data_IF_822500344988
#
_entry.id   IF_822500344988
#
_cell.length_a   1.000
_cell.length_b   1.000
_cell.length_c   1.000
_cell.angle_alpha   90.00
_cell.angle_beta   90.00
_cell.angle_gamma   90.00
#
_symmetry.space_group_name_H-M   'P 1'
#
loop_
_entity.id
_entity.type
_entity.pdbx_description
1 polymer ?
#
# COMPACT_ATOMS: atom_id res chain seq x y z
N UNK A 1 -4.15 35.93 4.12
CA UNK A 1 -3.22 35.95 3.18
C UNK A 1 -1.88 36.39 4.00
N UNK A 2 -1.55 36.76 5.48
CA UNK A 2 -0.36 36.12 5.97
C UNK A 2 -0.06 35.05 6.36
N UNK A 3 -0.56 34.25 7.00
CA UNK A 3 -0.22 33.17 7.41
C UNK A 3 0.67 32.00 6.69
N UNK A 4 0.30 32.08 5.96
CA UNK A 4 1.13 30.98 4.88
C UNK A 4 2.46 31.17 4.45
N UNK A 5 3.02 32.58 4.45
CA UNK A 5 3.93 33.18 4.10
C UNK A 5 5.00 33.52 5.10
N UNK A 6 4.29 33.10 6.61
CA UNK A 6 5.45 33.12 7.73
C UNK A 6 5.73 31.55 8.15
N UNK A 7 5.03 30.39 7.49
CA UNK A 7 5.53 29.16 7.67
C UNK A 7 7.09 28.84 6.54
N UNK A 8 7.07 29.64 5.37
CA UNK A 8 8.01 29.63 4.28
C UNK A 8 9.12 29.97 4.48
N UNK A 9 8.99 30.65 5.21
CA UNK A 9 10.90 31.63 5.66
C UNK A 9 11.64 30.95 7.39
N UNK A 10 10.98 30.21 7.84
CA UNK A 10 11.39 29.79 9.09
C UNK A 10 12.35 28.11 8.35
N UNK A 11 13.35 27.99 8.63
CA UNK A 11 13.64 26.56 7.96
C UNK A 11 13.71 25.88 9.26
N UNK A 12 13.61 25.96 10.31
CA UNK A 12 13.06 24.94 11.53
C UNK A 12 12.25 24.09 11.47
N UNK A 13 11.23 24.97 10.43
CA UNK A 13 9.24 24.70 10.24
C UNK A 13 9.54 23.62 9.28
N UNK A 14 10.65 23.49 8.60
CA UNK A 14 10.11 22.75 7.12
C UNK A 14 10.65 21.20 7.53
N UNK A 15 10.03 20.12 6.88
CA UNK A 15 10.86 18.54 6.69
C UNK A 15 11.94 18.70 6.03
N UNK A 16 13.14 18.34 6.49
CA UNK A 16 14.24 18.05 5.59
C UNK A 16 13.93 17.36 4.40
N UNK A 17 14.63 17.61 3.26
CA UNK A 17 15.00 16.95 1.41
C UNK A 17 16.32 16.38 1.79
N UNK A 18 15.91 14.99 2.52
CA UNK A 18 16.90 13.89 2.72
C UNK A 18 17.44 12.93 1.68
N UNK A 19 15.94 13.34 0.70
CA UNK A 19 15.85 11.18 0.40
C UNK A 19 16.46 11.74 -1.09
N UNK A 20 17.92 11.03 -1.52
CA UNK A 20 18.63 10.92 -3.09
C UNK A 20 17.47 9.51 -3.97
N UNK A 21 17.59 10.24 -5.33
CA UNK A 21 17.29 9.74 -6.66
C UNK A 21 17.09 8.03 -6.71
N UNK A 22 18.40 7.16 -5.54
CA UNK A 22 18.19 5.76 -5.70
C UNK A 22 17.05 5.61 -4.44
N UNK A 23 17.72 6.16 -3.22
CA UNK A 23 16.26 5.65 -2.22
C UNK A 23 14.76 6.40 -3.13
N UNK A 24 14.24 6.96 -3.51
CA UNK A 24 12.91 7.33 -3.99
C UNK A 24 12.24 6.11 -4.98
N UNK A 25 13.54 5.63 -6.26
CA UNK A 25 13.20 4.45 -6.79
C UNK A 25 13.13 3.22 -6.23
N UNK A 26 13.91 2.67 -5.35
CA UNK A 26 13.80 1.82 -4.31
C UNK A 26 12.55 1.80 -3.14
N UNK A 27 12.10 3.46 -2.90
CA UNK A 27 11.11 3.10 -2.02
C UNK A 27 9.67 2.83 -2.92
N UNK A 28 9.70 3.40 -4.29
CA UNK A 28 8.68 3.45 -4.77
C UNK A 28 8.75 1.97 -5.31
N UNK A 29 9.69 1.37 -5.61
CA UNK A 29 9.77 -0.40 -6.04
C UNK A 29 9.68 -1.27 -5.03
N UNK A 30 10.14 -1.02 -3.73
CA UNK A 30 9.75 -1.53 -2.70
C UNK A 30 8.41 -1.27 -2.04
N UNK A 31 8.08 -0.23 -1.87
CA UNK A 31 6.81 0.16 -0.93
C UNK A 31 5.56 -0.68 -1.87
N UNK A 32 5.31 -0.69 -3.13
CA UNK A 32 4.49 -1.34 -3.43
C UNK A 32 4.33 -3.19 -3.27
N UNK A 33 5.47 -3.88 -2.95
CA UNK A 33 6.13 -5.10 -2.74
C UNK A 33 5.96 -5.28 -0.80
N UNK A 34 4.99 -5.82 -0.41
CA UNK A 34 4.33 -6.21 1.11
C UNK A 34 3.61 -7.20 1.37
N UNK A 35 3.56 -7.11 2.24
CA UNK A 35 2.85 -8.29 3.06
C UNK A 35 1.55 -8.50 1.91
N UNK A 36 0.82 -7.73 1.48
CA UNK A 36 -0.28 -8.11 0.21
C UNK A 36 0.15 -8.93 -1.05
N UNK A 37 1.36 -9.11 -1.23
CA UNK A 37 1.53 -9.80 -2.82
C UNK A 37 2.19 -11.33 -1.40
N UNK A 38 3.13 -10.86 -0.55
CA UNK A 38 3.71 -12.50 -0.21
C UNK A 38 2.69 -12.90 1.10
N UNK A 39 1.68 -12.40 1.82
CA UNK A 39 0.75 -13.18 2.48
C UNK A 39 -0.62 -13.50 1.56
N UNK A 40 -0.90 -12.25 1.11
CA UNK A 40 -2.36 -12.33 0.53
C UNK A 40 -2.83 -12.78 -0.71
N UNK A 41 -1.35 -13.36 -1.53
CA UNK A 41 -1.60 -14.06 -2.73
C UNK A 41 -1.66 -15.63 -2.44
N UNK A 42 -1.42 -15.75 -1.18
CA UNK A 42 -1.86 -17.43 -0.47
C UNK A 42 -3.45 -17.73 -0.59
N UNK A 43 -4.33 -16.25 0.32
CA UNK A 43 -5.38 -16.79 0.28
C UNK A 43 -6.39 -16.03 -1.63
N UNK A 44 -5.71 -15.61 -2.51
CA UNK A 44 -6.22 -15.10 -3.30
C UNK A 44 -5.94 -16.03 -4.39
N UNK A 45 -4.91 -16.85 -4.27
CA UNK A 45 -5.16 -18.05 -4.95
C UNK A 45 -5.73 -19.56 -4.98
N UNK A 46 -5.95 -19.09 -3.30
CA UNK A 46 -7.03 -20.43 -2.87
C UNK A 46 -8.87 -20.30 -3.35
N UNK A 47 -8.87 -19.23 -3.88
CA UNK A 47 -10.26 -18.22 -3.75
C UNK A 47 -10.56 -18.13 -5.55
N UNK A 48 -8.86 -17.97 -6.34
CA UNK A 48 -8.94 -17.34 -7.88
C UNK A 48 -8.83 -18.61 -8.65
N UNK A 49 -7.77 -19.49 -8.31
CA UNK A 49 -6.93 -20.38 -9.06
C UNK A 49 -5.84 -19.68 -9.86
N UNK A 50 -5.39 -20.10 -10.96
CA UNK A 50 -4.92 -19.50 -11.99
C UNK A 50 -5.42 -18.00 -12.38
N UNK A 51 -6.87 -17.65 -12.28
CA UNK A 51 -7.55 -16.04 -12.67
C UNK A 51 -6.83 -15.17 -12.25
N UNK A 52 -6.19 -15.35 -10.83
CA UNK A 52 -5.47 -14.54 -10.20
C UNK A 52 -4.32 -13.57 -11.30
N UNK A 53 -3.64 -14.47 -12.25
CA UNK A 53 -3.07 -13.48 -12.99
C UNK A 53 -3.57 -12.50 -13.55
N UNK A 54 -5.44 -12.67 -14.23
CA UNK A 54 -5.65 -11.49 -14.82
C UNK A 54 -6.28 -10.42 -13.32
N UNK A 55 -6.52 -11.03 -12.39
CA UNK A 55 -6.88 -10.16 -11.41
C UNK A 55 -5.93 -8.92 -10.95
N UNK A 56 -4.60 -9.29 -11.12
CA UNK A 56 -3.77 -8.84 -10.63
C UNK A 56 -3.38 -7.78 -11.94
N UNK A 57 -3.16 -7.83 -13.31
CA UNK A 57 -3.26 -7.40 -14.36
C UNK A 57 -3.97 -6.63 -14.53
N UNK A 58 -5.66 -6.66 -14.49
CA UNK A 58 -6.66 -5.29 -14.56
C UNK A 58 -6.91 -4.15 -13.36
N UNK A 59 -6.29 -4.84 -11.74
CA UNK A 59 -6.26 -3.74 -10.75
C UNK A 59 -4.78 -3.05 -10.85
N UNK A 60 -3.57 -3.80 -11.31
CA UNK A 60 -2.21 -3.12 -12.20
C UNK A 60 -2.09 -1.77 -12.91
N UNK A 61 -3.71 -2.48 -14.28
CA UNK A 61 -4.04 -1.58 -15.14
C UNK A 61 -4.12 -0.29 -14.47
N UNK A 62 -5.73 -0.60 -14.08
CA UNK A 62 -5.88 0.70 -13.21
C UNK A 62 -5.28 1.17 -12.42
N UNK A 63 -4.96 0.84 -11.85
CA UNK A 63 -3.48 1.62 -10.70
C UNK A 63 -2.82 2.56 -11.27
N UNK A 64 -2.39 1.86 -12.62
CA UNK A 64 -0.85 2.73 -13.44
C UNK A 64 -2.07 4.22 -13.66
N UNK A 65 -3.06 4.17 -14.25
CA UNK A 65 -4.04 5.59 -14.73
C UNK A 65 -4.00 6.34 -13.35
N UNK A 66 -4.39 5.74 -12.11
CA UNK A 66 -4.54 6.56 -11.13
C UNK A 66 -3.21 7.24 -11.05
N UNK A 67 -1.67 6.62 -11.24
CA UNK A 67 -0.73 7.33 -10.79
C UNK A 67 -0.49 8.00 -11.60
N UNK A 68 -0.37 8.12 -12.64
CA UNK A 68 -0.42 8.99 -14.51
C UNK A 68 -1.51 10.14 -13.76
N UNK A 69 -2.84 10.11 -13.31
CA UNK A 69 -3.00 11.41 -12.98
C UNK A 69 -2.62 11.96 -11.60
N UNK A 70 -2.12 11.11 -10.77
CA UNK A 70 -1.89 11.70 -9.64
C UNK A 70 -0.23 12.86 -10.22
N UNK A 71 0.41 12.08 -10.88
CA UNK A 71 2.03 12.34 -11.20
C UNK A 71 1.47 14.02 -12.01
N UNK A 72 0.73 13.80 -13.02
CA UNK A 72 -0.01 14.89 -14.07
C UNK A 72 -0.47 16.15 -12.79
N UNK A 73 -1.23 16.01 -12.07
CA UNK A 73 -1.40 16.81 -10.71
C UNK A 73 -0.35 17.43 -10.09
N UNK A 74 0.42 16.50 -9.66
CA UNK A 74 1.71 17.13 -8.76
C UNK A 74 2.59 18.02 -9.70
N UNK A 75 2.74 17.83 -10.82
CA UNK A 75 3.58 18.35 -11.82
C UNK A 75 3.01 19.64 -12.01
N UNK A 76 1.63 19.67 -12.22
CA UNK A 76 0.97 21.05 -12.95
C UNK A 76 1.26 22.16 -11.83
N UNK A 77 1.99 22.19 -10.45
CA UNK A 77 2.24 22.96 -9.85
C UNK A 77 3.25 22.89 -8.61
N UNK A 78 4.29 23.40 -8.47
CA UNK A 78 5.59 23.33 -8.09
C UNK A 78 5.10 23.44 -6.38
N UNK A 79 3.92 24.08 -6.04
CA UNK A 79 3.49 24.40 -5.01
C UNK A 79 3.36 23.19 -4.14
N UNK A 80 2.37 22.00 -4.92
CA UNK A 80 2.06 20.63 -4.70
C UNK A 80 3.39 19.62 -3.87
N UNK A 81 3.06 19.21 -2.91
CA UNK A 81 3.78 18.39 -1.50
C UNK A 81 3.72 17.39 -1.51
N UNK A 82 1.66 17.23 -1.84
CA UNK A 82 1.39 15.71 -1.31
C UNK A 82 -0.21 15.61 -2.29
N UNK A 83 -0.57 14.62 -1.78
CA UNK A 83 -2.07 14.21 -2.62
C UNK A 83 -3.08 15.33 -2.08
N UNK A 84 -3.02 15.84 -0.41
CA UNK A 84 -3.58 16.60 -0.02
C UNK A 84 -3.73 18.09 -0.33
N UNK A 85 -2.49 18.88 -0.69
CA UNK A 85 -2.30 19.93 -1.75
C UNK A 85 -3.57 20.23 -2.87
N UNK A 86 -3.51 19.16 -3.74
CA UNK A 86 -4.26 19.06 -4.81
C UNK A 86 -5.40 19.17 -4.50
N UNK A 87 -5.64 17.87 -3.70
CA UNK A 87 -7.33 17.93 -3.10
C UNK A 87 -7.74 19.11 -2.42
N UNK A 88 -7.03 19.90 -1.92
CA UNK A 88 -7.31 21.28 -1.53
C UNK A 88 -8.11 22.23 -2.32
N UNK A 89 -6.99 22.21 -3.42
CA UNK A 89 -7.01 23.28 -4.32
C UNK A 89 -8.16 22.96 -5.33
N UNK A 90 -8.50 22.01 -5.82
CA UNK A 90 -9.14 21.05 -6.58
C UNK A 90 -10.47 21.25 -5.90
N UNK A 91 -10.81 20.37 -4.42
CA UNK A 91 -11.68 20.07 -4.38
C UNK A 91 -12.67 20.85 -2.79
N UNK A 92 -11.90 21.80 -2.36
CA UNK A 92 -11.56 22.27 -1.22
C UNK A 92 -11.27 21.48 -0.13
N UNK A 93 -11.22 22.03 1.26
CA UNK A 93 -10.48 21.74 2.47
C UNK A 93 -11.64 20.68 3.24
N UNK A 94 -12.62 20.34 2.74
CA UNK A 94 -13.44 19.39 3.57
C UNK A 94 -13.32 18.59 2.87
N UNK A 95 -12.75 18.31 1.87
CA UNK A 95 -12.57 16.67 0.69
C UNK A 95 -10.63 16.24 1.04
N UNK A 96 -10.13 17.68 1.35
CA UNK A 96 -8.86 16.98 1.71
C UNK A 96 -8.20 16.34 3.05
N UNK A 97 -9.11 16.81 3.90
CA UNK A 97 -9.61 16.59 5.60
C UNK A 97 -9.91 14.99 5.64
N UNK A 98 -10.71 14.63 4.96
CA UNK A 98 -11.69 13.04 4.47
C UNK A 98 -10.29 12.59 4.11
N UNK A 99 -9.07 12.47 2.67
CA UNK A 99 -8.61 12.30 2.44
C UNK A 99 -7.28 12.33 3.19
N UNK A 100 -6.69 13.08 3.97
CA UNK A 100 -5.64 13.17 4.87
C UNK A 100 -6.13 12.55 6.31
N UNK A 101 -7.25 12.07 6.20
CA UNK A 101 -7.52 11.34 7.07
C UNK A 101 -7.59 9.70 7.10
N UNK A 102 -8.51 9.30 6.10
CA UNK A 102 -8.13 8.08 5.24
C UNK A 102 -6.66 7.30 4.88
N UNK A 103 -6.00 8.48 4.51
CA UNK A 103 -4.80 8.10 4.19
C UNK A 103 -4.10 7.53 5.34
N UNK A 104 -4.07 8.42 6.10
CA UNK A 104 -3.40 8.33 7.65
C UNK A 104 -4.03 6.81 8.13
N UNK A 105 -5.40 6.64 8.03
CA UNK A 105 -5.70 4.89 8.69
C UNK A 105 -5.90 4.00 7.63
N UNK A 106 -5.45 4.18 6.57
CA UNK A 106 -5.30 3.12 5.68
C UNK A 106 -3.72 2.43 6.27
N UNK A 107 -2.95 3.80 6.42
CA UNK A 107 -1.87 3.21 6.79
C UNK A 107 -1.59 2.49 8.13
N UNK A 108 -2.42 2.82 9.18
CA UNK A 108 -2.51 2.44 9.96
C UNK A 108 -3.17 1.04 10.24
N UNK A 109 -4.04 0.69 9.55
CA UNK A 109 -4.55 -0.66 9.47
C UNK A 109 -3.78 -1.62 8.45
N UNK A 110 -3.01 -0.96 7.61
CA UNK A 110 -1.96 -2.11 7.18
C UNK A 110 -0.72 -2.25 7.76
N UNK A 111 -0.31 -1.13 8.85
CA UNK A 111 0.16 -1.36 9.93
C UNK A 111 0.05 -2.51 10.86
N UNK A 112 -1.36 -2.77 11.07
CA UNK A 112 -1.55 -3.98 12.14
C UNK A 112 -1.76 -5.22 11.29
N UNK A 113 -1.85 -5.40 9.89
CA UNK A 113 -1.85 -6.21 8.92
C UNK A 113 -0.24 -6.75 8.97
N UNK A 114 0.49 -5.51 8.72
CA UNK A 114 2.19 -6.22 8.79
C UNK A 114 2.43 -6.81 10.05
N UNK A 115 2.14 -6.07 10.92
CA UNK A 115 2.44 -7.18 12.31
C UNK A 115 1.50 -8.40 12.45
N UNK A 116 0.61 -8.66 11.55
CA UNK A 116 0.04 -10.07 11.86
C UNK A 116 1.06 -10.94 11.28
N UNK A 117 1.44 -10.67 9.90
CA UNK A 117 2.24 -11.09 8.92
C UNK A 117 3.43 -11.28 9.73
N UNK A 118 3.95 -10.24 10.68
CA UNK A 118 5.43 -10.84 10.90
C UNK A 118 5.33 -12.11 12.07
N UNK A 119 4.16 -12.07 13.01
CA UNK A 119 4.17 -13.06 13.99
C UNK A 119 3.95 -14.28 13.12
N UNK A 120 3.11 -14.47 11.89
CA UNK A 120 3.06 -15.87 11.39
C UNK A 120 4.28 -15.89 10.70
N UNK A 121 5.03 -15.15 9.70
CA UNK A 121 6.49 -15.60 9.70
C UNK A 121 7.69 -15.84 10.83
N UNK A 122 7.42 -15.20 11.98
CA UNK A 122 8.03 -15.76 13.21
C UNK A 122 7.49 -17.16 13.81
N UNK A 123 6.50 -17.34 13.61
CA UNK A 123 6.55 -18.86 13.81
C UNK A 123 6.60 -19.97 13.40
N UNK A 124 7.36 -19.48 11.75
CA UNK A 124 7.89 -20.44 11.38
C UNK A 124 9.07 -21.82 11.93
N UNK A 125 10.23 -20.46 12.37
CA UNK A 125 11.20 -21.20 13.80
C UNK A 125 10.87 -20.96 14.65
N UNK A 126 10.02 -20.44 15.20
CA UNK A 126 9.12 -20.16 16.78
C UNK A 126 7.58 -20.41 16.95
N UNK A 127 7.37 -21.78 16.66
CA UNK A 127 5.99 -21.61 17.07
C UNK A 127 5.27 -21.67 18.34
N UNK A 128 5.84 -21.43 18.97
CA UNK A 128 5.31 -21.20 19.90
C UNK A 128 5.60 -19.69 21.44
N UNK A 129 6.48 -18.71 20.13
CA UNK A 129 6.74 -17.53 20.62
C UNK A 129 5.33 -17.12 21.09
N UNK A 130 5.12 -16.22 21.69
CA UNK A 130 3.93 -14.82 22.31
C UNK A 130 4.03 -13.84 21.40
N UNK A 131 3.07 -13.83 20.75
CA UNK A 131 2.56 -12.73 19.46
C UNK A 131 2.69 -11.60 20.26
N UNK A 132 2.42 -11.01 21.28
CA UNK A 132 3.14 -9.47 22.38
C UNK A 132 4.28 -9.40 22.20
N UNK A 133 5.24 -10.43 22.37
CA UNK A 133 6.76 -10.10 22.33
C UNK A 133 7.38 -9.38 20.95
N UNK A 134 6.54 -10.22 19.86
CA UNK A 134 6.94 -9.40 18.40
C UNK A 134 5.66 -8.15 18.05
N UNK A 135 4.92 -8.11 18.59
CA UNK A 135 4.20 -6.66 18.52
C UNK A 135 5.17 -5.64 19.43
N UNK A 136 5.39 -6.00 20.67
CA UNK A 136 5.93 -4.83 21.41
C UNK A 136 7.34 -4.29 20.53
N UNK A 137 7.97 -5.68 19.86
CA UNK A 137 9.17 -4.97 19.31
C UNK A 137 9.37 -4.71 18.30
N UNK A 138 8.08 -4.89 17.76
CA UNK A 138 7.92 -4.37 16.11
C UNK A 138 7.73 -2.79 16.34
N UNK A 139 6.92 -1.99 17.24
CA UNK A 139 6.59 -1.18 17.45
C UNK A 139 7.38 -0.13 18.32
N UNK A 140 8.37 -0.93 19.07
CA UNK A 140 9.61 -0.42 19.75
C UNK A 140 11.01 -0.09 18.11
N UNK A 141 11.36 -1.18 17.34
CA UNK A 141 11.66 -0.93 16.69
C UNK A 141 11.07 0.49 15.31
N UNK A 142 9.83 0.46 15.40
CA UNK A 142 9.58 1.38 14.75
C UNK A 142 9.59 2.79 15.24
N UNK A 143 8.94 2.75 16.56
CA UNK A 143 9.23 3.97 16.91
C UNK A 143 10.91 4.61 16.98
N UNK A 144 11.97 3.77 17.09
CA UNK A 144 13.41 3.83 17.26
C UNK A 144 13.55 4.49 15.90
N UNK A 145 12.96 4.26 14.86
CA UNK A 145 13.93 4.16 13.23
C UNK A 145 13.41 5.27 12.76
N UNK A 146 12.02 5.75 12.99
CA UNK A 146 11.48 7.04 12.93
C UNK A 146 11.95 8.16 13.63
N UNK A 147 12.12 7.99 14.79
CA UNK A 147 12.29 9.18 15.88
C UNK A 147 14.03 9.97 14.99
N UNK A 148 14.67 9.01 14.48
CA UNK A 148 16.04 9.38 13.91
C UNK A 148 15.79 10.27 12.53
N UNK A 149 17.23 10.61 11.82
CA UNK A 149 17.19 11.69 11.01
C UNK A 149 16.24 10.83 9.23
N UNK A 150 15.68 11.65 8.41
CA UNK A 150 15.06 10.89 7.56
C UNK A 150 15.59 10.14 6.22
N UNK A 151 17.62 10.70 6.52
CA UNK A 151 18.20 9.90 5.68
C UNK A 151 18.62 8.02 5.71
N UNK A 152 18.34 8.01 7.36
CA UNK A 152 18.58 6.63 8.12
C UNK A 152 17.59 5.97 7.54
N UNK A 153 16.02 6.61 7.50
CA UNK A 153 14.78 5.95 6.72
C UNK A 153 15.47 5.26 5.22
N UNK A 154 15.79 6.61 4.66
CA UNK A 154 15.80 6.04 3.48
C UNK A 154 16.84 5.35 2.80
N UNK A 155 17.86 4.94 3.79
CA UNK A 155 18.81 4.24 4.14
C UNK A 155 18.39 2.74 4.21
N UNK A 156 17.57 2.16 4.93
CA UNK A 156 17.04 1.26 5.37
C UNK A 156 15.71 0.73 4.46
N UNK A 157 15.00 1.37 4.05
CA UNK A 157 14.49 1.16 3.04
C UNK A 157 15.23 1.08 1.86
N UNK A 158 15.84 1.34 1.46
CA UNK A 158 17.08 1.12 0.35
C UNK A 158 17.19 -0.73 0.33
N UNK A 159 17.85 -0.65 1.36
CA UNK A 159 18.17 -2.34 1.35
C UNK A 159 17.16 -3.45 1.68
N UNK A 160 16.46 -2.91 2.46
CA UNK A 160 14.85 -3.99 2.36
C UNK A 160 14.03 -4.00 1.12
N UNK A 161 14.67 -2.75 0.44
CA UNK A 161 13.78 -3.16 -1.19
C UNK A 161 14.53 -3.74 -1.64
N UNK A 162 15.82 -3.44 -1.86
CA UNK A 162 16.87 -4.52 -2.80
C UNK A 162 16.98 -5.99 -2.14
N UNK A 163 16.58 -6.14 -1.34
CA UNK A 163 16.81 -7.57 -0.76
C UNK A 163 15.50 -8.01 -1.35
N UNK A 164 14.36 -7.60 -1.04
CA UNK A 164 13.32 -7.99 -1.43
C UNK A 164 13.18 -8.18 -3.05
N UNK A 165 13.67 -7.24 -3.93
CA UNK A 165 13.66 -7.45 -5.07
C UNK A 165 14.10 -8.56 -5.75
N UNK A 166 15.91 -8.70 -5.62
CA UNK A 166 16.47 -9.75 -5.41
C UNK A 166 16.05 -10.96 -5.20
N UNK A 167 15.35 -11.45 -3.95
CA UNK A 167 14.82 -12.44 -3.64
C UNK A 167 13.82 -13.15 -4.32
N UNK A 168 12.98 -12.01 -4.74
CA UNK A 168 12.06 -12.37 -5.95
C UNK A 168 12.40 -12.79 -7.48
N UNK A 169 13.61 -12.01 -7.66
CA UNK A 169 14.65 -12.55 -8.98
C UNK A 169 14.87 -13.69 -8.77
N UNK A 170 15.40 -14.59 -7.67
CA UNK A 170 15.88 -15.43 -7.39
C UNK A 170 15.02 -16.22 -7.59
N UNK A 171 13.72 -16.19 -6.69
CA UNK A 171 12.78 -17.40 -6.94
C UNK A 171 12.20 -17.63 -8.31
N UNK A 172 12.31 -16.57 -9.31
CA UNK A 172 11.23 -16.46 -10.72
C UNK A 172 12.66 -17.62 -11.04
N UNK A 173 13.93 -17.13 -10.66
CA UNK A 173 14.95 -18.39 -12.05
C UNK A 173 15.21 -19.33 -11.28
N UNK A 174 14.72 -19.86 -10.11
CA UNK A 174 15.27 -20.89 -9.63
C UNK A 174 13.74 -22.09 -9.93
N UNK A 175 12.57 -21.20 -9.96
CA UNK A 175 11.49 -21.50 -10.09
C UNK A 175 11.06 -21.98 -11.70
N UNK A 176 11.86 -21.43 -12.33
CA UNK A 176 11.87 -21.44 -13.71
C UNK A 176 13.05 -22.63 -13.91
N UNK A 177 13.85 -22.59 -13.50
CA UNK A 177 14.83 -24.26 -13.37
C UNK A 177 14.06 -24.97 -12.96
N UNK A 178 13.25 -25.19 -12.04
CA UNK A 178 12.69 -26.13 -11.39
C UNK A 178 11.74 -27.11 -12.55
N UNK A 179 10.95 -25.51 -13.40
CA UNK A 179 9.94 -25.95 -14.47
C UNK A 179 10.61 -27.00 -16.09
N UNK A 180 11.78 -26.76 -16.38
CA UNK A 180 12.50 -26.70 -17.36
C UNK A 180 13.21 -27.96 -16.96
N UNK A 181 13.44 -28.37 -16.03
CA UNK A 181 14.16 -29.68 -15.32
C UNK A 181 13.05 -31.01 -15.13
N UNK A 182 11.55 -30.14 -15.34
CA UNK A 182 10.23 -31.29 -14.84
C UNK A 182 10.72 -32.08 -12.97
N UNK A 183 11.22 -30.97 -12.54
CA UNK A 183 11.79 -31.06 -10.64
C UNK A 183 10.05 -31.85 -10.17
N UNK A 184 10.66 -32.90 -9.51
CA UNK A 184 9.55 -33.55 -8.71
C UNK A 184 9.59 -33.76 -6.70
N UNK A 185 8.61 -32.77 -6.80
CA UNK A 185 8.73 -32.24 -5.37
C UNK A 185 8.29 -34.05 -4.67
N UNK A 186 8.64 -33.52 -3.30
CA UNK A 186 9.03 -35.04 -2.41
C UNK A 186 7.47 -35.75 -2.26
N UNK A 187 6.38 -34.78 -2.31
CA UNK A 187 4.96 -35.18 -2.49
C UNK A 187 4.44 -35.76 -3.97
N UNK A 188 5.58 -36.09 -5.11
CA UNK A 188 4.89 -36.23 -6.20
C UNK A 188 4.83 -35.78 -7.60
N UNK A 189 4.76 -34.39 -7.28
CA UNK A 189 4.31 -33.43 -7.89
C UNK A 189 5.56 -32.54 -8.70
N UNK A 190 5.19 -32.49 -10.19
CA UNK A 190 6.02 -32.64 -11.26
C UNK A 190 5.21 -30.90 -11.50
N UNK A 191 7.16 -30.05 -11.46
CA UNK A 191 6.75 -28.59 -11.80
C UNK A 191 6.43 -28.68 -13.15
N UNK A 192 5.68 -28.03 -13.99
CA UNK A 192 4.99 -27.69 -15.12
C UNK A 192 4.59 -26.57 -15.17
N UNK A 193 4.33 -25.58 -16.38
CA UNK A 193 3.12 -24.83 -16.79
C UNK A 193 1.92 -25.28 -16.38
N UNK A 194 1.48 -26.44 -16.88
CA UNK A 194 0.22 -26.59 -17.15
C UNK A 194 -0.41 -26.67 -16.20
N UNK A 195 0.24 -26.64 -14.93
CA UNK A 195 -0.67 -26.44 -13.67
C UNK A 195 -1.44 -24.97 -13.80
N UNK A 196 -0.73 -24.08 -13.97
CA UNK A 196 -1.06 -22.58 -14.42
C UNK A 196 -2.58 -22.56 -15.22
N UNK A 197 -2.32 -23.49 -16.56
CA UNK A 197 -3.56 -23.54 -17.66
C UNK A 197 -4.64 -24.27 -16.85
N UNK A 198 -4.05 -25.18 -15.85
CA UNK A 198 -5.59 -26.40 -15.37
C UNK A 198 -5.94 -27.18 -16.51
N UNK A 199 -4.94 -27.77 -17.30
CA UNK A 199 -5.89 -27.82 -18.83
C UNK A 199 -6.58 -27.64 -19.74
N UNK A 200 -6.54 -26.45 -19.30
CA UNK A 200 -7.44 -24.81 -20.31
C UNK A 200 -8.59 -24.60 -19.42
N UNK A 201 -8.56 -25.15 -18.03
CA UNK A 201 -9.68 -24.06 -17.19
C UNK A 201 -8.96 -22.79 -16.62
N UNK A 202 -8.78 -21.76 -16.49
CA UNK A 202 -8.32 -20.53 -16.04
C UNK A 202 -8.92 -20.42 -14.65
N UNK A 203 -10.92 -20.54 -14.68
CA UNK A 203 -11.53 -20.32 -13.81
C UNK A 203 -11.90 -21.33 -12.99
N UNK A 204 -10.55 -22.37 -12.47
CA UNK A 204 -11.68 -23.20 -11.77
C UNK A 204 -12.65 -23.06 -10.95
N UNK A 205 -12.65 -21.89 -10.12
CA UNK A 205 -13.65 -21.77 -9.43
C UNK A 205 -14.92 -21.13 -9.66
N UNK A 206 -15.05 -20.91 -10.88
CA UNK A 206 -15.75 -20.15 -11.94
C UNK A 206 -15.40 -19.06 -11.80
N UNK A 207 -16.78 -17.81 -12.45
CA UNK A 207 -16.35 -16.48 -12.52
C UNK A 207 -17.01 -15.94 -11.01
N UNK A 208 -17.56 -16.36 -9.94
CA UNK A 208 -17.45 -15.82 -8.73
C UNK A 208 -16.23 -16.20 -7.83
N UNK A 209 -15.48 -17.11 -8.02
CA UNK A 209 -14.11 -17.67 -7.63
C UNK A 209 -12.90 -16.14 -8.20
N UNK A 210 -12.95 -16.24 -9.51
CA UNK A 210 -12.31 -14.90 -10.38
C UNK A 210 -12.85 -13.42 -9.52
N UNK A 211 -13.83 -12.98 -9.40
CA UNK A 211 -14.32 -12.22 -8.02
C UNK A 211 -13.94 -12.15 -6.67
N UNK A 212 -14.04 -13.18 -6.05
CA UNK A 212 -13.39 -13.08 -5.11
C UNK A 212 -12.16 -12.64 -5.24
N UNK A 213 -11.42 -12.88 -6.03
CA UNK A 213 -10.08 -13.01 -5.97
C UNK A 213 -9.42 -11.38 -5.91
N UNK A 214 -10.54 -10.41 -6.87
CA UNK A 214 -10.42 -9.25 -6.50
C UNK A 214 -10.34 -8.61 -5.13
N UNK A 215 -11.46 -8.91 -3.80
CA UNK A 215 -11.75 -8.76 -2.61
C UNK A 215 -10.15 -8.41 -2.05
N UNK A 216 -9.15 -9.43 -2.19
CA UNK A 216 -7.61 -9.21 -1.42
C UNK A 216 -6.92 -8.64 -2.30
N UNK A 217 -6.72 -9.16 -4.00
CA UNK A 217 -5.79 -8.83 -4.36
C UNK A 217 -5.13 -6.79 -4.77
N UNK A 218 -6.46 -6.56 -4.14
CA UNK A 218 -6.43 -4.97 -4.20
C UNK A 218 -5.59 -4.25 -3.43
N UNK A 219 -5.43 -4.85 -1.91
CA UNK A 219 -4.36 -4.73 -0.56
C UNK A 219 -3.14 -5.54 -1.24
N UNK A 220 -2.64 -5.70 -2.35
CA UNK A 220 -1.44 -5.98 -2.66
C UNK A 220 -0.79 -5.18 -3.11
N UNK A 221 -1.67 -4.23 -4.29
CA UNK A 221 -0.88 -2.72 -4.34
C UNK A 221 -0.68 -1.43 -3.83
N UNK A 222 -1.45 -1.58 -2.63
CA UNK A 222 -1.13 -0.64 -1.19
C UNK A 222 0.11 -0.27 -1.43
N UNK A 223 0.82 0.98 -1.48
CA UNK A 223 1.91 1.63 -1.50
C UNK A 223 2.40 2.13 -2.57
N UNK A 224 1.77 1.92 -3.63
CA UNK A 224 2.08 2.47 -5.36
C UNK A 224 1.62 3.86 -5.26
N UNK A 225 1.29 4.38 -4.14
CA UNK A 225 0.86 5.36 -4.40
C UNK A 225 2.61 6.80 -3.42
N UNK A 226 3.33 5.95 -2.47
CA UNK A 226 4.27 6.45 -2.20
C UNK A 226 5.04 6.62 -3.09
N UNK A 227 5.25 6.72 -4.16
CA UNK A 227 6.04 7.75 -4.93
C UNK A 227 5.43 8.90 -5.40
N UNK A 228 4.44 8.91 -5.41
CA UNK A 228 3.50 10.62 -5.37
C UNK A 228 3.94 11.14 -4.03
N UNK A 229 3.26 10.23 -2.86
CA UNK A 229 3.43 11.30 -1.80
C UNK A 229 4.86 11.45 -1.14
N UNK A 230 5.91 11.15 -1.61
CA UNK A 230 7.43 11.48 -1.85
C UNK A 230 8.02 12.33 -2.79
N UNK A 231 7.13 12.37 -3.26
CA UNK A 231 7.18 14.16 -4.16
C UNK A 231 8.00 14.70 -3.27
N UNK A 232 7.54 15.53 -2.19
CA UNK A 232 7.92 16.68 -1.62
C UNK A 232 8.79 16.43 -1.25
N UNK A 233 9.70 15.48 -1.08
CA UNK A 233 11.01 15.01 -0.57
C UNK A 233 11.99 14.96 -1.79
N UNK A 234 12.26 14.86 -3.28
CA UNK A 234 12.82 14.82 -4.07
C UNK A 234 13.47 15.86 -4.84
N UNK A 235 14.41 15.87 -4.84
CA UNK A 235 15.52 16.63 -5.69
C UNK A 235 14.88 17.48 -6.56
N UNK A 236 14.63 16.61 -7.43
CA UNK A 236 14.00 16.78 -8.68
C UNK A 236 13.17 16.27 -8.87
N UNK A 237 11.55 16.25 -8.97
CA UNK A 237 9.78 15.95 -9.33
C UNK A 237 9.71 15.33 -10.70
N UNK A 238 10.05 16.48 -11.64
CA UNK A 238 10.35 16.68 -12.75
C UNK A 238 10.81 15.43 -13.57
N UNK A 239 11.89 14.93 -13.19
CA UNK A 239 12.54 13.99 -13.88
C UNK A 239 11.83 12.97 -12.91
N UNK A 240 12.01 12.51 -11.96
CA UNK A 240 11.91 11.17 -11.26
C UNK A 240 10.98 10.54 -10.92
N UNK A 241 9.54 11.53 -10.86
CA UNK A 241 8.41 11.00 -10.76
C UNK A 241 7.83 10.59 -11.87
N UNK A 242 7.94 10.95 -13.75
CA UNK A 242 7.25 10.12 -14.47
C UNK A 242 8.28 8.78 -14.53
N UNK A 243 9.31 9.02 -14.65
CA UNK A 243 10.72 7.55 -14.27
C UNK A 243 9.55 6.41 -13.24
N UNK A 244 9.23 7.00 -12.41
CA UNK A 244 8.99 5.94 -11.08
C UNK A 244 7.89 5.39 -11.40
N UNK A 245 6.45 6.39 -11.60
CA UNK A 245 5.42 5.89 -12.42
C UNK A 245 5.38 5.28 -13.92
N UNK A 246 6.16 5.65 -14.91
CA UNK A 246 6.30 4.69 -15.93
C UNK A 246 6.93 3.23 -15.47
N UNK A 247 7.48 3.46 -14.91
CA UNK A 247 7.89 1.74 -14.57
C UNK A 247 6.81 0.81 -13.46
N UNK A 248 6.00 1.19 -12.96
CA UNK A 248 4.98 0.31 -12.37
C UNK A 248 4.53 -0.63 -13.60
N UNK A 249 4.10 -0.53 -14.52
CA UNK A 249 3.90 -1.68 -15.31
C UNK A 249 4.36 -3.04 -15.65
N UNK A 250 6.31 -2.38 -15.84
CA UNK A 250 7.06 -3.84 -15.96
C UNK A 250 7.41 -3.95 -14.52
N UNK A 251 6.99 -3.46 -13.28
CA UNK A 251 6.75 -4.26 -11.82
C UNK A 251 6.02 -5.23 -11.48
N UNK A 252 4.85 -4.60 -11.93
CA UNK A 252 3.49 -5.70 -11.70
C UNK A 252 3.69 -6.81 -12.66
N UNK A 253 4.07 -6.75 -14.06
CA UNK A 253 4.53 -8.08 -14.61
C UNK A 253 5.64 -8.91 -14.19
N UNK A 254 7.11 -8.23 -13.62
CA UNK A 254 7.65 -9.27 -13.13
C UNK A 254 7.67 -9.53 -12.06
N UNK A 255 7.24 -8.54 -10.83
CA UNK A 255 7.26 -9.11 -9.76
C UNK A 255 6.12 -9.50 -8.94
N UNK A 256 4.56 -9.42 -9.91
CA UNK A 256 3.67 -9.94 -9.22
C UNK A 256 3.06 -11.39 -10.04
N UNK A 257 3.09 -11.18 -11.22
CA UNK A 257 2.54 -11.77 -12.51
C UNK A 257 3.53 -13.19 -12.35
N UNK A 258 5.06 -12.71 -12.89
CA UNK A 258 5.42 -14.02 -13.20
C UNK A 258 6.30 -14.92 -12.45
N UNK A 259 6.20 -14.09 -10.84
CA UNK A 259 6.46 -15.03 -9.29
C UNK A 259 5.53 -15.89 -9.22
N UNK A 260 3.85 -15.25 -9.17
CA UNK A 260 2.63 -16.20 -9.61
C UNK A 260 2.60 -17.23 -10.57
N UNK A 261 2.90 -16.94 -11.77
CA UNK A 261 3.04 -18.05 -12.62
C UNK A 261 4.35 -19.02 -12.07
N UNK A 262 4.99 -18.58 -11.75
CA UNK A 262 6.21 -19.69 -11.02
C UNK A 262 5.39 -20.53 -10.30
N UNK A 263 4.95 -19.88 -8.91
CA UNK A 263 4.44 -20.77 -7.75
C UNK A 263 3.79 -21.43 -8.18
N UNK A 264 2.67 -21.15 -8.82
CA UNK A 264 1.60 -22.25 -9.00
C UNK A 264 2.09 -23.13 -10.13
N UNK A 265 3.24 -22.55 -11.21
CA UNK A 265 3.78 -24.13 -11.55
C UNK A 265 4.49 -25.14 -10.50
N UNK A 266 5.07 -24.32 -9.62
CA UNK A 266 5.99 -25.59 -8.81
C UNK A 266 4.72 -26.16 -7.98
N UNK A 267 3.86 -25.55 -7.41
CA UNK A 267 2.83 -25.49 -6.61
C UNK A 267 1.26 -25.64 -7.19
N UNK A 268 0.61 -26.68 -7.73
CA UNK A 268 -0.54 -26.13 -7.83
C UNK A 268 -1.31 -25.13 -6.91
N UNK A 269 -2.71 -24.54 -7.74
CA UNK A 269 -3.56 -23.78 -6.83
C UNK A 269 -4.20 -24.42 -6.01
N UNK A 270 -4.17 -25.48 -6.19
CA UNK A 270 -5.28 -26.15 -5.11
C UNK A 270 -4.94 -26.67 -3.52
N UNK A 271 -3.39 -27.00 -4.18
CA UNK A 271 -2.52 -26.83 -3.09
C UNK A 271 -1.78 -25.99 -2.27
N UNK A 272 -2.02 -24.87 -2.59
CA UNK A 272 -1.44 -23.91 -1.89
C UNK A 272 -2.58 -23.07 -0.28
N UNK A 273 -1.75 -22.99 0.21
CA UNK A 273 -2.29 -22.68 1.75
C UNK A 273 -2.59 -21.61 2.00
N UNK A 274 -3.84 -21.15 2.53
CA UNK A 274 -4.35 -19.83 2.11
C UNK A 274 -3.88 -19.05 3.48
N UNK A 275 -3.41 -19.58 4.33
CA UNK A 275 -3.18 -18.48 5.21
C UNK A 275 -0.90 -18.78 5.57
N UNK A 276 -0.68 -19.07 4.56
CA UNK A 276 0.74 -19.10 4.71
C UNK A 276 1.17 -18.65 3.26
N UNK A 277 2.32 -17.53 3.35
CA UNK A 277 3.02 -17.56 2.29
C UNK A 277 3.13 -18.44 1.49
N UNK A 278 2.69 -18.56 0.15
CA UNK A 278 2.94 -18.87 -0.97
C UNK A 278 4.65 -19.14 -1.39
N UNK A 279 5.41 -17.77 -1.16
CA UNK A 279 6.69 -17.80 -1.94
C UNK A 279 7.51 -19.13 -0.85
N UNK A 280 7.31 -18.92 0.25
CA UNK A 280 7.46 -20.04 1.25
C UNK A 280 7.55 -21.11 0.78
N UNK A 281 5.95 -20.70 0.40
CA UNK A 281 5.58 -22.84 0.33
C UNK A 281 6.07 -23.81 -0.58
N UNK A 282 6.21 -22.77 -1.43
CA UNK A 282 7.24 -23.53 -2.66
C UNK A 282 7.90 -24.16 -2.46
N UNK A 283 9.28 -23.42 -1.74
CA UNK A 283 10.19 -24.38 -1.47
C UNK A 283 10.23 -25.12 -0.45
N UNK A 284 9.47 -25.11 0.27
CA UNK A 284 9.06 -26.20 1.74
C UNK A 284 8.82 -27.02 0.88
N UNK A 285 7.52 -27.17 0.32
CA UNK A 285 6.84 -28.13 -0.71
C UNK A 285 8.26 -29.32 -1.67
N UNK A 286 8.64 -27.87 -2.15
CA UNK A 286 10.06 -28.64 -3.07
C UNK A 286 10.78 -29.32 -2.25
N UNK A 287 10.63 -29.55 -1.36
CA UNK A 287 11.60 -30.22 -0.33
C UNK A 287 13.15 -29.57 0.10
N UNK A 288 13.40 -28.11 0.46
CA UNK A 288 14.16 -27.52 0.25
C UNK A 288 13.91 -26.27 0.99
N UNK A 289 13.77 -26.94 2.99
CA UNK A 289 14.02 -25.75 3.81
C UNK A 289 14.43 -24.84 4.47
N UNK A 290 16.21 -25.05 3.42
CA UNK A 290 17.27 -23.85 4.10
C UNK A 290 16.79 -22.79 3.40
N UNK A 291 16.21 -22.99 1.91
CA UNK A 291 15.92 -21.88 0.81
C UNK A 291 13.93 -21.18 1.22
N UNK A 292 13.24 -22.09 1.59
CA UNK A 292 12.17 -21.69 2.23
C UNK A 292 12.42 -21.00 3.88
N UNK A 293 13.52 -21.21 4.59
CA UNK A 293 13.69 -19.91 5.69
C UNK A 293 14.80 -18.92 5.22
N UNK A 294 15.28 -18.68 4.47
CA UNK A 294 15.74 -17.69 3.74
C UNK A 294 14.80 -16.75 3.32
N UNK A 295 14.05 -17.34 2.36
CA UNK A 295 12.55 -16.57 1.44
C UNK A 295 11.58 -16.25 3.05
N UNK A 296 11.48 -16.76 3.64
CA UNK A 296 10.84 -16.55 5.64
C UNK A 296 11.80 -15.48 5.88
N UNK A 297 12.53 -15.01 5.75
CA UNK A 297 13.28 -13.96 6.32
C UNK A 297 12.94 -13.08 5.15
N UNK A 298 12.81 -13.24 3.99
CA UNK A 298 12.78 -11.38 3.06
C UNK A 298 11.33 -11.45 3.21
N UNK A 299 10.29 -12.17 3.60
CA UNK A 299 9.38 -11.85 3.41
C UNK A 299 8.94 -11.13 4.92
N UNK A 300 9.74 -11.50 5.84
CA UNK A 300 9.66 -11.05 7.28
C UNK A 300 9.92 -9.21 7.24
N UNK A 301 11.41 -9.79 6.96
CA UNK A 301 11.66 -8.35 6.70
C UNK A 301 10.74 -6.60 5.48
N UNK A 302 10.23 -7.77 4.52
CA UNK A 302 9.33 -7.33 3.38
C UNK A 302 8.22 -6.30 4.11
N UNK A 303 7.99 -7.47 5.09
CA UNK A 303 6.46 -7.03 6.16
C UNK A 303 7.28 -5.65 7.10
N UNK A 304 7.61 -5.49 7.89
CA UNK A 304 8.49 -4.67 8.84
C UNK A 304 9.06 -3.31 8.11
N UNK A 305 9.46 -3.61 6.47
CA UNK A 305 9.73 -2.69 5.86
C UNK A 305 8.66 -1.79 5.56
N UNK A 306 7.46 -2.33 4.72
CA UNK A 306 5.81 -1.75 4.71
C UNK A 306 5.99 -1.00 6.10
N UNK A 307 5.58 -1.19 7.18
CA UNK A 307 4.69 -1.28 8.13
C UNK A 307 5.55 0.22 8.88
N UNK A 308 7.03 0.01 8.92
CA UNK A 308 7.65 1.54 8.42
C UNK A 308 7.65 2.45 7.56
N UNK A 309 7.66 1.96 6.61
CA UNK A 309 7.24 2.99 5.47
C UNK A 309 5.86 3.93 5.78
N UNK A 310 5.13 3.10 5.97
CA UNK A 310 3.52 3.43 6.46
C UNK A 310 3.55 4.01 7.66
N UNK A 311 3.87 3.89 8.67
CA UNK A 311 4.52 4.82 9.87
C UNK A 311 5.34 6.51 9.37
N UNK A 312 6.01 6.27 8.72
CA UNK A 312 7.01 6.99 8.30
C UNK A 312 5.97 8.14 7.55
N UNK A 313 4.95 7.92 6.67
CA UNK A 313 4.16 8.16 5.83
C UNK A 313 2.70 8.63 6.83
N UNK A 314 2.36 8.34 7.57
CA UNK A 314 1.51 8.61 8.11
C UNK A 314 1.87 9.65 9.28
N UNK A 315 2.92 9.71 10.12
CA UNK A 315 3.11 10.85 10.95
C UNK A 315 3.24 12.22 10.41
N UNK A 316 4.09 12.57 8.92
CA UNK A 316 3.83 13.15 7.63
C UNK A 316 2.58 13.93 7.19
N UNK A 317 1.81 12.90 6.95
CA UNK A 317 -0.07 13.20 7.07
C UNK A 317 -0.42 14.54 7.96
N UNK A 318 -0.35 13.19 8.83
CA UNK A 318 -0.85 13.64 10.58
C UNK A 318 -0.25 15.17 10.54
N UNK A 319 1.36 15.46 10.37
CA UNK A 319 1.52 16.39 10.74
C UNK A 319 1.08 17.71 9.54
N UNK A 320 0.92 17.32 8.43
CA UNK A 320 0.43 17.86 7.01
C UNK A 320 -1.36 18.72 7.70
N UNK A 321 -1.85 17.79 8.00
CA UNK A 321 -3.36 18.27 8.72
C UNK A 321 -2.76 19.45 9.37
N UNK A 322 -2.27 18.94 10.45
CA UNK A 322 -2.29 19.88 11.70
C UNK A 322 -1.47 21.23 11.53
N UNK A 323 -0.73 21.30 10.47
CA UNK A 323 -0.07 22.46 10.08
C UNK A 323 -1.53 23.14 9.30
N UNK A 324 -2.54 22.33 8.79
CA UNK A 324 -3.73 23.05 8.17
C UNK A 324 -4.94 23.05 8.70
N UNK A 325 -4.47 23.21 10.22
CA UNK A 325 -5.82 23.12 10.82
C UNK A 325 -6.96 21.96 11.34
N UNK A 326 -6.32 21.06 10.29
CA UNK A 326 -7.48 20.01 9.77
C UNK A 326 -7.02 18.53 11.16
N UNK A 327 -5.93 18.28 12.11
CA UNK A 327 -5.88 18.10 13.46
C UNK A 327 -5.42 18.64 14.28
N UNK A 328 -5.46 18.07 15.84
CA UNK A 328 -4.72 18.67 17.17
C UNK A 328 -3.03 19.18 16.57
N UNK A 329 -3.36 20.43 17.26
CA UNK A 329 -1.81 21.70 17.08
C UNK A 329 -1.02 20.69 17.56
N UNK A 330 -1.38 19.88 18.83
CA UNK A 330 -0.31 18.96 19.23
C UNK A 330 0.67 17.97 18.52
N UNK A 331 -0.11 17.54 17.48
CA UNK A 331 0.59 16.30 16.50
C UNK A 331 1.09 17.32 15.28
N UNK A 332 1.08 18.62 15.06
CA UNK A 332 1.84 19.57 14.53
C UNK A 332 3.04 19.83 14.99
N UNK A 333 3.93 19.75 16.41
CA UNK A 333 5.12 19.90 16.72
C UNK A 333 5.91 18.66 16.24
N UNK A 334 7.19 19.29 15.88
CA UNK A 334 8.15 18.67 15.00
C UNK A 334 9.07 18.19 16.37
N UNK A 335 10.02 16.73 16.24
CA UNK A 335 10.99 17.32 17.56
C UNK A 335 12.50 18.15 17.54
N UNK A 336 13.45 17.88 17.61
CA UNK A 336 15.12 18.84 17.57
C UNK A 336 15.95 18.11 16.51
N UNK A 337 15.07 16.96 15.90
CA UNK A 337 15.60 15.96 14.06
C UNK A 337 14.35 16.37 13.50
N UNK A 338 13.54 17.44 13.32
CA UNK A 338 12.40 17.69 12.46
C UNK A 338 11.36 16.70 12.21
N UNK A 339 11.54 15.50 13.03
CA UNK A 339 10.47 14.58 12.99
C UNK A 339 9.41 15.12 13.61
N UNK A 340 7.77 15.11 13.11
CA UNK A 340 6.69 15.03 13.57
C UNK A 340 6.15 14.12 15.26
N UNK A 341 7.14 13.73 16.10
CA UNK A 341 7.49 12.61 16.79
C UNK A 341 6.05 12.35 17.90
N UNK A 342 5.15 13.25 18.08
CA UNK A 342 4.57 13.37 18.73
C UNK A 342 3.20 12.44 17.79
N UNK A 343 2.94 12.85 16.33
CA UNK A 343 2.25 12.00 15.40
C UNK A 343 2.68 10.86 15.37
N UNK A 344 4.06 10.37 15.64
CA UNK A 344 4.24 9.24 15.42
C UNK A 344 4.11 8.31 16.32
N UNK A 345 4.05 8.74 17.30
CA UNK A 345 3.75 8.06 18.63
C UNK A 345 1.75 8.11 18.61
N UNK A 346 1.36 8.43 18.25
CA UNK A 346 -0.39 8.42 17.86
C UNK A 346 -0.36 7.66 17.20
N UNK A 347 0.52 7.39 15.94
CA UNK A 347 0.24 6.29 14.51
C UNK A 347 0.34 4.94 15.33
N UNK A 348 1.60 4.59 16.09
CA UNK A 348 1.96 3.65 16.90
C UNK A 348 0.97 2.97 18.03
N UNK A 349 0.67 3.88 18.73
CA UNK A 349 -0.39 3.63 19.75
C UNK A 349 -1.52 2.83 18.61
N UNK A 350 -2.09 3.75 17.67
CA UNK A 350 -3.30 3.28 16.98
C UNK A 350 -2.93 1.93 16.57
N UNK A 351 -2.12 1.55 15.74
CA UNK A 351 -1.45 0.09 15.52
C UNK A 351 -1.79 -0.44 16.33
N UNK A 352 -1.15 0.01 17.80
CA UNK A 352 -1.02 -1.07 18.26
C UNK A 352 -2.30 -1.76 19.25
N UNK A 353 -3.19 -0.44 19.11
CA UNK A 353 -4.99 -0.55 19.42
C UNK A 353 -5.57 -1.40 17.84
N UNK A 354 -5.15 -1.17 17.36
CA UNK A 354 -5.60 -2.15 15.55
C UNK A 354 -5.40 -3.45 15.85
N UNK A 355 -3.89 -3.69 16.72
CA UNK A 355 -3.82 -5.32 16.40
C UNK A 355 -4.13 -5.51 17.52
N UNK A 356 -4.67 -4.91 18.85
CA UNK A 356 -5.47 -5.52 19.88
C UNK A 356 -6.65 -5.92 19.59
N UNK A 357 -7.41 -4.88 18.49
CA UNK A 357 -8.74 -5.74 18.36
C UNK A 357 -8.70 -6.60 17.50
N UNK A 358 -8.05 -6.12 16.60
CA UNK A 358 -8.02 -7.97 15.59
C UNK A 358 -7.68 -9.00 16.14
N UNK A 359 -6.50 -8.96 17.35
CA UNK A 359 -6.56 -10.65 18.22
C UNK A 359 -8.02 -11.04 18.57
N UNK A 360 -8.57 -10.04 18.53
CA UNK A 360 -9.63 -11.08 19.21
C UNK A 360 -10.64 -12.03 17.98
N UNK A 361 -10.00 -12.03 16.82
CA UNK A 361 -10.87 -12.43 15.95
C UNK A 361 -10.56 -13.85 15.72
N UNK A 362 -11.81 -14.58 15.19
CA UNK A 362 -11.41 -16.51 15.41
C UNK A 362 -10.28 -16.81 14.63
N UNK A 363 -9.64 -16.06 13.78
CA UNK A 363 -8.28 -16.96 13.23
C UNK A 363 -7.92 -15.69 12.77
N UNK A 364 -6.35 -16.39 12.03
CA UNK A 364 -5.53 -14.84 12.14
C UNK A 364 -5.81 -14.33 10.37
N UNK A 365 -6.67 -15.28 9.51
CA UNK A 365 -6.83 -15.30 8.40
C UNK A 365 -7.73 -14.11 8.44
N UNK A 366 -8.88 -14.09 9.35
CA UNK A 366 -9.79 -13.36 9.60
C UNK A 366 -9.40 -11.85 9.48
N UNK A 367 -8.66 -11.97 10.34
CA UNK A 367 -8.39 -10.66 11.14
C UNK A 367 -7.22 -10.25 10.20
N UNK A 368 -6.31 -10.49 9.50
CA UNK A 368 -5.71 -10.06 8.48
C UNK A 368 -6.84 -9.79 7.25
N UNK A 369 -7.56 -10.31 6.96
CA UNK A 369 -8.82 -10.10 5.47
C UNK A 369 -9.42 -8.98 6.28
N UNK A 370 -10.36 -8.73 7.54
CA UNK A 370 -10.76 -7.33 8.06
C UNK A 370 -9.71 -6.22 7.78
N UNK A 371 -8.47 -6.23 8.33
CA UNK A 371 -7.83 -4.98 8.15
C UNK A 371 -7.24 -4.88 6.71
N UNK A 372 -7.06 -5.94 6.06
CA UNK A 372 -6.53 -5.65 4.85
C UNK A 372 -7.81 -5.13 4.27
N UNK A 373 -8.47 -5.14 4.32
CA UNK A 373 -10.14 -4.74 3.58
C UNK A 373 -10.50 -3.62 4.09
N UNK A 374 -10.42 -2.89 5.27
CA UNK A 374 -10.63 -1.86 5.51
C UNK A 374 -9.38 -0.91 5.00
N UNK A 375 -7.87 -0.88 4.86
CA UNK A 375 -6.87 -0.57 4.53
C UNK A 375 -7.20 -0.36 2.89
N UNK A 376 -7.88 -1.27 1.83
CA UNK A 376 -8.09 -1.04 0.55
C UNK A 376 -9.43 -0.23 0.56
N UNK A 377 -10.14 -0.13 1.03
CA UNK A 377 -11.38 0.72 1.08
C UNK A 377 -11.13 2.24 1.44
N UNK A 378 -10.08 2.21 2.21
CA UNK A 378 -9.64 3.42 1.85
C UNK A 378 -8.76 4.25 1.23
N UNK A 379 -7.94 3.44 0.70
CA UNK A 379 -7.26 3.63 -0.10
C UNK A 379 -8.22 3.75 -1.65
N UNK A 380 -8.77 3.02 -1.84
CA UNK A 380 -9.97 3.21 -2.98
C UNK A 380 -10.43 4.47 -3.28
N UNK A 381 -10.85 4.72 -1.78
CA UNK A 381 -11.41 5.98 -1.65
C UNK A 381 -10.16 7.35 -1.74
N UNK A 382 -8.96 7.13 -1.42
CA UNK A 382 -7.79 8.14 -1.94
C UNK A 382 -7.62 8.06 -3.44
N UNK A 383 -8.04 7.06 -3.91
CA UNK A 383 -7.44 7.28 -5.55
C UNK A 383 -8.58 7.60 -6.21
N UNK A 384 -9.92 7.27 -5.53
CA UNK A 384 -10.93 7.86 -6.45
C UNK A 384 -10.75 9.19 -5.92
N UNK A 385 -10.45 9.98 -5.36
CA UNK A 385 -10.47 11.49 -5.45
C UNK A 385 -9.16 12.37 -5.75
N UNK A 386 -8.13 11.36 -5.89
CA UNK A 386 -7.31 11.51 -7.16
C UNK A 386 -7.69 11.38 -8.39
N UNK A 387 -8.35 10.74 -9.05
CA UNK A 387 -9.49 10.74 -10.52
C UNK A 387 -10.27 11.67 -9.88
N UNK A 388 -11.44 12.21 -9.25
CA UNK A 388 -12.12 13.01 -9.39
C UNK A 388 -11.47 14.72 -9.38
N UNK A 389 -9.89 14.78 -8.40
CA UNK A 389 -9.21 16.66 -8.69
C UNK A 389 -8.77 16.03 -9.39
N UNK A 390 -8.48 15.14 -10.81
CA UNK A 390 -7.59 15.04 -12.03
C UNK A 390 -9.29 15.84 -13.22
N UNK A 391 -10.50 15.15 -12.57
CA UNK A 391 -11.38 15.49 -13.86
C UNK A 391 -11.46 17.07 -13.51
N UNK A 392 -11.61 17.58 -12.13
CA UNK A 392 -11.73 18.91 -11.84
C UNK A 392 -10.83 19.92 -12.77
N UNK A 393 -9.17 19.41 -12.31
CA UNK A 393 -8.19 20.30 -13.34
C UNK A 393 -8.42 20.14 -14.71
N UNK A 394 -8.78 19.04 -15.30
CA UNK A 394 -9.02 19.25 -16.75
C UNK A 394 -10.17 20.20 -17.26
N UNK A 395 -11.29 20.50 -16.21
CA UNK A 395 -12.55 21.16 -16.82
C UNK A 395 -11.66 22.55 -16.26
N UNK A 396 -11.21 23.05 -14.99
CA UNK A 396 -10.89 24.23 -14.16
C UNK A 396 -9.58 24.75 -14.87
N UNK A 397 -8.71 24.38 -15.53
CA UNK A 397 -7.28 24.39 -15.48
C UNK A 397 -6.88 24.44 -17.28
N UNK A 398 -7.41 24.37 -17.96
CA UNK A 398 -7.18 23.97 -19.81
C UNK A 398 -5.64 24.00 -20.50
N UNK A 399 -5.67 25.26 -19.77
CA UNK A 399 -3.99 25.72 -20.10
C UNK A 399 -3.05 25.22 -19.69
N UNK A 400 -2.87 24.93 -17.99
CA UNK A 400 -2.17 24.30 -17.31
C UNK A 400 -1.98 22.55 -18.24
N UNK A 401 -3.18 22.12 -18.40
CA UNK A 401 -3.13 20.83 -19.09
C UNK A 401 -2.47 20.44 -20.46
N UNK A 402 -2.98 21.50 -21.31
CA UNK A 402 -2.85 21.90 -22.59
C UNK A 402 -0.71 21.96 -22.22
N UNK A 403 -0.11 22.46 -21.80
CA UNK A 403 1.55 22.78 -21.35
C UNK A 403 1.90 21.90 -20.85
N UNK A 404 1.47 20.88 -20.12
CA UNK A 404 1.69 19.17 -19.29
C UNK A 404 2.53 18.68 -20.34
N UNK A 405 3.67 18.27 -19.73
CA UNK A 405 4.88 17.48 -20.48
C UNK A 405 4.45 15.83 -20.20
N UNK A 406 3.68 15.97 -19.08
CA UNK A 406 3.38 14.14 -18.57
C UNK A 406 1.62 14.22 -18.26
N UNK A 407 1.11 13.76 -19.36
CA UNK A 407 -0.55 13.40 -19.61
C UNK A 407 -0.99 12.28 -19.08
N UNK A 408 -1.92 11.89 -18.61
CA UNK A 408 -2.61 11.11 -18.07
C UNK A 408 -3.51 10.48 -19.07
N UNK A 409 -2.93 8.65 -19.82
CA UNK A 409 -3.12 8.84 -21.45
C UNK A 409 -5.05 8.18 -21.02
N UNK A 410 -5.65 8.51 -22.12
CA UNK A 410 -7.62 8.24 -21.97
C UNK A 410 -8.06 9.45 -21.20
N UNK A 411 -7.36 10.26 -20.30
CA UNK A 411 -7.96 11.66 -19.83
C UNK A 411 -8.91 11.13 -19.10
N UNK A 412 -10.02 11.85 -19.09
CA UNK A 412 -11.90 11.82 -18.51
C UNK A 412 -12.35 10.93 -18.11
N UNK A 413 -12.35 10.17 -19.57
CA UNK A 413 -12.78 9.04 -20.08
C UNK A 413 -11.95 7.85 -19.31
N UNK A 414 -10.78 7.98 -19.56
CA UNK A 414 -10.41 6.83 -18.38
C UNK A 414 -10.50 6.69 -17.23
N UNK A 415 -10.91 8.04 -16.55
CA UNK A 415 -11.07 8.42 -14.86
C UNK A 415 -12.46 7.56 -14.56
N UNK A 416 -13.38 7.96 -15.66
CA UNK A 416 -15.13 7.61 -14.89
C UNK A 416 -15.25 5.80 -15.24
N UNK A 417 -14.17 5.23 -16.71
CA UNK A 417 -14.15 3.82 -16.42
C UNK A 417 -13.61 3.42 -14.90
N UNK A 418 -12.10 3.68 -14.29
CA UNK A 418 -11.88 3.60 -13.15
C UNK A 418 -12.82 3.71 -11.88
N UNK A 419 -13.36 4.78 -11.86
CA UNK A 419 -14.05 4.91 -10.98
C UNK A 419 -15.41 4.51 -10.94
N UNK A 420 -15.71 3.51 -12.25
CA UNK A 420 -16.99 2.36 -12.11
C UNK A 420 -16.39 1.11 -11.70
N UNK A 421 -15.16 0.97 -12.13
CA UNK A 421 -14.55 -0.10 -11.91
C UNK A 421 -14.14 -0.33 -10.12
N UNK A 422 -13.73 0.66 -9.47
CA UNK A 422 -13.48 1.26 -8.13
C UNK A 422 -14.84 1.09 -7.38
N UNK A 423 -16.03 1.80 -7.65
CA UNK A 423 -17.23 1.00 -6.91
C UNK A 423 -17.53 -0.55 -7.47
N UNK A 424 -17.69 -1.46 -8.78
CA UNK A 424 -17.71 -2.53 -8.75
C UNK A 424 -16.56 -3.26 -7.41
N UNK A 425 -15.83 -2.60 -7.46
CA UNK A 425 -14.77 -3.30 -6.06
C UNK A 425 -15.29 -3.50 -4.90
N UNK A 426 -15.97 -1.64 -4.64
CA UNK A 426 -16.72 -1.90 -3.23
C UNK A 426 -17.51 -2.83 -3.37
N UNK A 427 -18.76 -2.68 -4.24
CA UNK A 427 -19.85 -4.31 -4.26
C UNK A 427 -19.21 -5.47 -4.04
N UNK A 428 -18.18 -5.84 -4.35
CA UNK A 428 -17.25 -7.28 -4.30
C UNK A 428 -17.28 -7.16 -3.13
N UNK A 429 -16.88 -6.33 -2.45
CA UNK A 429 -16.46 -6.06 -0.78
C UNK A 429 -17.92 -6.75 -0.07
N UNK A 430 -19.01 -6.55 -0.23
CA UNK A 430 -20.01 -6.63 -0.14
C UNK A 430 -20.53 -8.07 0.26
N UNK A 431 -19.85 -8.97 -0.44
CA UNK A 431 -20.14 -10.73 -1.26
C UNK A 431 -19.54 -11.53 0.36
N UNK A 432 -18.93 -11.04 0.70
CA UNK A 432 -18.24 -12.01 1.52
C UNK A 432 -18.03 -11.52 3.11
N UNK A 433 -18.39 -12.76 4.13
CA UNK A 433 -18.53 -11.81 5.80
C UNK A 433 -17.33 -11.36 6.32
N UNK A 434 -16.08 -11.71 5.93
CA UNK A 434 -15.18 -10.56 6.44
C UNK A 434 -14.94 -9.34 5.93
N UNK A 435 -14.87 -9.14 4.86
CA UNK A 435 -14.91 -8.25 3.63
C UNK A 435 -16.19 -7.42 4.05
N UNK A 436 -17.10 -7.56 4.34
CA UNK A 436 -18.43 -6.94 4.84
C UNK A 436 -18.36 -6.36 6.06
N UNK A 437 -18.03 -7.08 6.76
CA UNK A 437 -17.43 -6.47 8.56
C UNK A 437 -16.48 -5.27 8.05
N UNK A 438 -15.55 -5.37 7.61
CA UNK A 438 -14.53 -4.32 7.22
C UNK A 438 -15.56 -3.06 6.14
N UNK A 439 -16.54 -3.47 5.53
CA UNK A 439 -17.21 -2.26 4.71
C UNK A 439 -18.04 -1.33 5.49
N UNK A 440 -18.79 -2.28 7.11
CA UNK A 440 -19.47 -1.74 7.72
C UNK A 440 -18.31 -0.73 8.68
N UNK A 441 -16.90 -1.47 9.03
CA UNK A 441 -16.13 -0.50 9.65
C UNK A 441 -15.88 1.15 9.34
N UNK A 442 -15.60 0.76 8.11
CA UNK A 442 -15.23 2.36 6.82
C UNK A 442 -16.19 2.92 6.85
N UNK A 443 -17.33 2.53 6.85
CA UNK A 443 -18.87 2.94 6.79
C UNK A 443 -18.84 4.25 7.87
N UNK A 444 -18.38 3.34 9.59
CA UNK A 444 -18.51 4.21 10.62
C UNK A 444 -17.33 5.03 10.99
N UNK A 445 -16.12 4.59 10.14
CA UNK A 445 -15.14 5.68 9.99
C UNK A 445 -15.34 7.24 9.09
N UNK A 446 -16.47 7.04 8.21
CA UNK A 446 -16.48 7.86 7.15
C UNK A 446 -17.34 9.12 8.08
N UNK A 447 -18.48 8.44 8.82
CA UNK A 447 -19.61 9.07 9.47
C UNK A 447 -18.73 9.74 10.45
N UNK A 448 -17.53 9.01 11.43
CA UNK A 448 -17.02 10.00 12.12
C UNK A 448 -16.40 11.10 11.65
N UNK A 449 -15.94 10.95 10.64
CA UNK A 449 -15.49 12.14 10.35
C UNK A 449 -15.93 13.30 9.60
N UNK A 450 -17.20 12.66 9.64
CA UNK A 450 -18.26 13.67 9.07
C UNK A 450 -18.48 14.70 9.69
N UNK A 451 -18.82 13.82 11.00
CA UNK A 451 -19.78 14.37 12.20
C UNK A 451 -18.15 15.52 12.91
N UNK A 452 -16.80 14.96 12.94
CA UNK A 452 -15.79 15.66 13.78
C UNK A 452 -15.49 17.15 12.54
N UNK A 453 -16.02 17.03 11.32
CA UNK A 453 -15.57 17.92 10.25
C UNK A 453 -16.31 19.23 10.47
N UNK A 454 -17.98 18.42 10.76
CA UNK A 454 -19.10 19.35 10.88
C UNK A 454 -18.90 19.88 12.14
N UNK A 455 -18.70 19.47 13.75
CA UNK A 455 -18.32 19.94 14.59
C UNK A 455 -17.33 21.19 14.69
N UNK A 456 -15.96 20.64 14.47
CA UNK A 456 -14.69 21.16 14.56
C UNK A 456 -13.84 22.17 13.58
N UNK A 457 -14.42 22.01 12.19
CA UNK A 457 -14.14 22.53 11.02
C UNK A 457 -14.84 23.58 10.89
N UNK A 458 -15.93 23.22 10.03
CA UNK A 458 -17.22 23.90 9.91
C UNK A 458 -17.45 25.61 10.28
N UNK A 459 -17.85 25.40 11.56
CA UNK A 459 -17.56 26.32 12.54
C UNK A 459 -16.50 27.38 12.16
N UNK A 460 -14.83 27.36 12.21
CA UNK A 460 -13.85 27.83 12.46
C UNK A 460 -13.67 28.35 10.87
N UNK A 461 -13.86 27.78 10.10
CA UNK A 461 -13.83 28.67 8.54
C UNK A 461 -15.01 29.91 8.63
N UNK A 462 -16.13 29.43 9.17
CA UNK A 462 -17.15 30.45 8.82
C UNK A 462 -16.96 32.00 9.70
N UNK A 463 -16.29 31.40 10.82
CA UNK A 463 -15.31 32.76 11.82
C UNK A 463 -14.39 33.34 10.52
N UNK A 464 -13.62 32.77 10.39
CA UNK A 464 -12.10 32.97 9.43
C UNK A 464 -12.71 33.82 8.28
N UNK A 465 -13.76 34.10 8.04
CA UNK A 465 -14.64 34.51 6.33
C UNK A 465 -15.46 35.70 6.49
N UNK A 466 -15.92 35.95 8.11
CA UNK A 466 -16.66 37.12 8.58
C UNK A 466 -15.24 38.25 9.04
#
# INVERSE_FOLDING_TARGET
MNYKQNLEDDPRKKLQRGLDNRHVQLIALGGAIGTGLFMGSGKTISVAGPSIILVYAIIGCALYFVMRAMGELLLSNSQYRSLVDFSTDMLGPGIAFFVGWSYWLSWVVTGAADIIAIITYMHFWWPTLNPWVVVFSCIGFFLVFNLFAVKMFGELEFWFGLIKIVAILVLIVVGFYMIVTGFTSPNGTVASLNHVWNDGNIFPRGITGFFAGFQIAIFSFVGIEIAGTTAAEVKDPKTVLPKAINAIPVRIVFFYIFSLIVIMSVTPWDQVIPDRSPFVEMFWLAGIPIAAGLVNFVVLTSAASSANSGIFSTSRMIYGLATQKGAPRVLGKLSKYHVPANALFFSCLCILLGYTITSLSPSIISAFTIVTSISAIAFLFVWSVILVSYIVYRRSRPQLHAKSVYKMPGGVIACWAILAFFAFMLYLLTLEHDTFIAFKYSLVWFAFLGVTYFIFLRKKTAKENE
#
